data_IF_746284824525
#
_entry.id   IF_746284824525
#
_cell.length_a   1.000
_cell.length_b   1.000
_cell.length_c   1.000
_cell.angle_alpha   90.00
_cell.angle_beta   90.00
_cell.angle_gamma   90.00
#
_symmetry.space_group_name_H-M   'P 1'
#
loop_
_entity.id
_entity.type
_entity.pdbx_description
1 polymer ?
#
# COMPACT_ATOMS: atom_id res chain seq x y z
N UNK A 1 -16.00 -17.36 18.92
CA UNK A 1 -15.92 -16.61 18.97
C UNK A 1 -16.30 -15.21 19.13
N UNK A 2 -16.94 -14.55 19.52
CA UNK A 2 -17.49 -12.60 18.97
C UNK A 2 -16.32 -11.89 19.32
N UNK A 3 -15.36 -11.42 18.26
CA UNK A 3 -14.23 -10.92 18.50
C UNK A 3 -14.10 -9.72 19.34
N UNK A 4 -13.40 -8.91 20.04
CA UNK A 4 -13.63 -7.28 20.45
C UNK A 4 -12.43 -6.30 20.37
N UNK A 5 -13.14 -5.38 19.82
CA UNK A 5 -12.26 -4.15 19.56
C UNK A 5 -10.72 -3.69 20.04
N UNK A 6 -9.92 -4.26 20.42
CA UNK A 6 -8.68 -4.63 20.67
C UNK A 6 -7.89 -5.55 20.24
N UNK A 7 -8.22 -6.26 19.09
CA UNK A 7 -7.16 -7.39 18.99
C UNK A 7 -5.70 -6.98 18.37
N UNK A 8 -4.71 -7.66 18.63
CA UNK A 8 -3.53 -7.31 18.52
C UNK A 8 -3.15 -8.81 17.05
N UNK A 9 -2.43 -8.09 16.23
CA UNK A 9 -2.27 -9.03 15.24
C UNK A 9 -0.97 -9.65 14.63
N UNK A 10 -0.58 -10.54 14.20
CA UNK A 10 0.14 -11.36 14.06
C UNK A 10 0.16 -10.96 12.05
N UNK A 11 1.54 -11.21 11.82
CA UNK A 11 1.68 -11.27 10.34
C UNK A 11 0.83 -12.44 9.71
N UNK A 12 0.66 -14.03 10.33
CA UNK A 12 -0.42 -14.54 9.65
C UNK A 12 -1.49 -14.72 9.91
N UNK A 13 -1.93 -13.73 11.04
CA UNK A 13 -3.59 -13.60 10.82
C UNK A 13 -4.06 -12.50 10.78
N UNK A 14 -5.70 -12.30 10.11
CA UNK A 14 -6.20 -11.44 10.12
C UNK A 14 -5.79 -10.52 9.03
N UNK A 15 -5.80 -8.96 9.46
CA UNK A 15 -4.90 -8.43 8.16
C UNK A 15 -3.64 -8.67 7.65
N UNK A 16 -2.59 -9.43 8.69
CA UNK A 16 -1.42 -9.55 7.76
C UNK A 16 -1.50 -10.73 6.88
N UNK A 17 -2.66 -12.06 6.82
CA UNK A 17 -3.03 -12.66 5.82
C UNK A 17 -3.63 -12.16 4.37
N UNK A 18 -4.15 -11.11 4.90
CA UNK A 18 -4.62 -10.36 3.94
C UNK A 18 -3.46 -9.47 3.13
N UNK A 19 -2.42 -9.04 3.77
CA UNK A 19 -1.36 -8.16 3.50
C UNK A 19 -0.18 -9.34 2.74
N UNK A 20 -0.28 -10.57 3.10
CA UNK A 20 1.00 -11.26 2.29
C UNK A 20 -0.16 -11.87 1.04
N UNK A 21 -1.51 -12.14 0.87
CA UNK A 21 -2.12 -12.40 -0.24
C UNK A 21 -1.82 -11.04 -1.41
N UNK A 22 -1.71 -10.24 -1.11
CA UNK A 22 -1.54 -9.26 -2.19
C UNK A 22 -0.40 -9.04 -2.01
N UNK A 23 1.02 -9.23 -1.24
CA UNK A 23 2.24 -9.37 -1.71
C UNK A 23 2.36 -10.92 -2.20
N UNK A 24 1.65 -11.95 -2.63
CA UNK A 24 1.87 -12.84 -3.42
C UNK A 24 1.53 -12.52 -4.67
N UNK A 25 0.16 -11.68 -5.20
CA UNK A 25 0.12 -11.40 -6.28
C UNK A 25 1.22 -10.39 -6.75
N UNK A 26 1.41 -9.65 -6.21
CA UNK A 26 2.94 -8.88 -6.38
C UNK A 26 4.18 -9.65 -6.76
N UNK A 27 4.35 -10.25 -5.64
CA UNK A 27 5.38 -11.46 -6.69
C UNK A 27 5.49 -11.91 -7.57
N UNK A 28 3.78 -13.05 -7.64
CA UNK A 28 3.68 -13.46 -9.37
C UNK A 28 3.97 -12.88 -10.59
N UNK A 29 3.28 -11.29 -10.26
CA UNK A 29 3.14 -10.61 -11.62
C UNK A 29 4.72 -10.07 -11.72
N UNK A 30 5.26 -9.69 -10.69
CA UNK A 30 6.84 -9.22 -10.95
C UNK A 30 7.75 -10.58 -11.70
N UNK A 31 7.19 -11.64 -11.35
CA UNK A 31 7.91 -13.14 -11.83
C UNK A 31 7.08 -13.28 -13.34
N UNK A 32 6.18 -12.73 -13.77
CA UNK A 32 5.70 -13.11 -15.20
C UNK A 32 6.31 -12.68 -15.89
N UNK A 33 6.03 -12.97 -17.19
CA UNK A 33 7.00 -12.93 -18.49
C UNK A 33 7.06 -11.38 -18.79
N UNK A 34 6.21 -10.78 -18.78
CA UNK A 34 6.21 -9.18 -19.23
C UNK A 34 5.28 -8.33 -18.21
N UNK A 35 5.90 -8.47 -17.28
CA UNK A 35 5.49 -7.58 -15.95
C UNK A 35 5.30 -6.37 -16.13
N UNK A 36 3.85 -5.64 -15.85
CA UNK A 36 3.85 -4.05 -15.55
C UNK A 36 4.22 -3.53 -14.80
N UNK A 37 4.56 -4.10 -13.55
CA UNK A 37 4.81 -3.30 -11.99
C UNK A 37 5.89 -4.78 -11.54
N UNK A 38 7.35 -4.09 -10.91
CA UNK A 38 8.45 -5.11 -10.34
C UNK A 38 8.48 -4.52 -8.94
N UNK A 39 7.78 -5.55 -7.77
CA UNK A 39 8.14 -5.42 -6.92
C UNK A 39 9.12 -6.38 -5.95
N UNK A 40 10.31 -6.27 -6.18
CA UNK A 40 11.31 -7.54 -5.85
C UNK A 40 11.75 -7.62 -4.20
N UNK A 41 11.31 -7.16 -3.32
CA UNK A 41 10.35 -7.35 -2.11
C UNK A 41 9.54 -8.48 -1.61
N UNK A 42 8.14 -8.12 -2.84
CA UNK A 42 7.16 -9.51 -2.46
C UNK A 42 7.36 -10.28 -2.12
N UNK A 43 8.08 -11.12 -3.13
CA UNK A 43 8.64 -12.79 -3.12
C UNK A 43 9.65 -13.03 -1.74
N UNK A 44 10.21 -11.58 -1.13
CA UNK A 44 11.30 -12.13 0.03
C UNK A 44 10.35 -12.29 1.21
N UNK A 45 9.26 -11.23 1.44
CA UNK A 45 8.03 -10.92 2.33
C UNK A 45 7.24 -12.49 2.87
N UNK A 46 6.97 -13.33 1.31
CA UNK A 46 6.82 -14.64 1.31
C UNK A 46 7.72 -15.64 2.07
N UNK A 47 8.87 -15.39 1.60
CA UNK A 47 10.00 -16.45 2.20
C UNK A 47 9.99 -16.12 3.55
N UNK A 48 10.08 -15.25 3.97
CA UNK A 48 10.28 -15.01 5.34
C UNK A 48 8.96 -15.84 6.31
N UNK A 49 8.15 -15.23 5.33
CA UNK A 49 6.19 -15.79 6.15
C UNK A 49 6.09 -16.98 6.10
N UNK A 50 6.80 -17.88 5.38
CA UNK A 50 6.53 -19.07 5.05
C UNK A 50 5.31 -19.45 4.31
N UNK A 51 5.23 -20.90 3.92
CA UNK A 51 3.82 -21.77 3.56
C UNK A 51 2.43 -21.18 4.75
N UNK A 52 1.65 -20.80 3.70
CA UNK A 52 -0.02 -20.29 4.02
C UNK A 52 -0.95 -20.29 2.95
N UNK A 53 -1.74 -19.72 3.34
CA UNK A 53 -3.06 -19.49 2.48
C UNK A 53 -2.67 -18.47 1.31
N UNK A 54 -1.84 -17.80 1.63
CA UNK A 54 -1.44 -16.53 0.69
C UNK A 54 -0.92 -17.72 -0.70
N UNK A 55 0.25 -18.61 -0.17
CA UNK A 55 0.60 -19.19 -1.28
C UNK A 55 0.07 -19.70 -2.29
N UNK A 56 -1.66 -19.83 -2.34
CA UNK A 56 -2.42 -19.89 -3.15
C UNK A 56 -2.20 -19.14 -4.67
N UNK A 57 -2.25 -17.88 -3.92
CA UNK A 57 -2.48 -16.12 -4.57
C UNK A 57 -1.66 -16.17 -5.52
N UNK A 58 0.09 -17.16 -5.24
CA UNK A 58 1.30 -16.70 -6.30
C UNK A 58 1.22 -18.44 -7.01
N UNK A 59 0.47 -19.04 -6.69
CA UNK A 59 0.95 -20.86 -7.16
C UNK A 59 0.86 -20.34 -8.39
N UNK A 60 2.03 -20.66 -9.43
CA UNK A 60 2.42 -20.70 -10.77
C UNK A 60 1.40 -21.57 -11.92
N UNK A 61 1.26 -22.91 -10.99
CA UNK A 61 0.13 -24.01 -11.45
C UNK A 61 -0.54 -24.68 -10.18
N UNK A 62 -1.84 -24.55 -10.38
CA UNK A 62 -2.77 -25.35 -9.44
C UNK A 62 -2.87 -26.87 -9.75
N UNK A 63 -2.78 -27.69 -8.78
CA UNK A 63 -2.99 -29.14 -8.84
C UNK A 63 -4.42 -29.58 -9.96
N UNK A 64 -3.96 -30.41 -10.95
CA UNK A 64 -5.37 -30.67 -11.71
C UNK A 64 -6.86 -31.00 -11.22
N UNK A 65 -6.72 -31.46 -10.24
CA UNK A 65 -8.36 -31.88 -9.48
C UNK A 65 -8.82 -30.92 -8.55
N UNK A 66 -7.63 -29.61 -8.42
CA UNK A 66 -8.54 -28.27 -7.84
C UNK A 66 -8.99 -27.75 -9.16
N UNK A 67 -8.45 -28.01 -9.98
CA UNK A 67 -8.95 -26.92 -11.81
C UNK A 67 -10.54 -27.69 -12.40
N UNK A 68 -10.37 -29.20 -11.93
CA UNK A 68 -11.51 -29.87 -12.09
C UNK A 68 -12.80 -29.34 -11.39
N UNK A 69 -12.23 -29.22 -9.88
CA UNK A 69 -13.39 -28.89 -9.17
C UNK A 69 -13.57 -27.45 -9.22
N UNK A 70 -12.96 -26.79 -9.31
CA UNK A 70 -13.13 -25.22 -9.65
C UNK A 70 -12.82 -24.42 -11.27
N UNK A 71 -13.52 -24.95 -11.97
CA UNK A 71 -12.66 -24.43 -13.39
C UNK A 71 -12.84 -22.88 -13.74
N UNK A 72 -13.10 -22.41 -13.49
CA UNK A 72 -13.05 -20.57 -13.01
C UNK A 72 -11.92 -20.32 -12.26
N UNK A 73 -11.44 -20.77 -11.07
CA UNK A 73 -10.33 -20.61 -10.05
C UNK A 73 -9.61 -20.50 -10.59
N UNK A 74 -8.66 -20.51 -11.48
CA UNK A 74 -7.49 -20.00 -12.58
C UNK A 74 -7.66 -18.56 -13.06
N UNK A 75 -8.63 -18.05 -13.87
CA UNK A 75 -8.63 -16.86 -14.19
C UNK A 75 -9.37 -16.05 -13.20
N UNK A 76 -10.15 -16.38 -12.15
CA UNK A 76 -10.01 -15.38 -10.84
C UNK A 76 -8.67 -14.84 -10.48
N UNK A 77 -7.63 -15.87 -9.91
CA UNK A 77 -6.32 -15.89 -9.58
C UNK A 77 -5.77 -14.86 -10.56
N UNK A 78 -5.58 -15.34 -12.26
CA UNK A 78 -4.98 -14.08 -12.92
C UNK A 78 -5.78 -12.77 -12.98
N UNK A 79 -7.18 -12.70 -12.18
CA UNK A 79 -7.99 -11.84 -12.54
C UNK A 79 -7.31 -10.76 -11.41
N UNK A 80 -7.26 -11.30 -10.34
CA UNK A 80 -7.03 -10.96 -9.07
C UNK A 80 -4.97 -10.55 -8.88
N UNK A 81 -4.61 -10.86 -9.90
CA UNK A 81 -2.72 -10.53 -10.04
C UNK A 81 -2.69 -9.17 -10.86
N UNK A 82 -3.69 -9.56 -12.52
CA UNK A 82 -3.80 -8.01 -13.00
C UNK A 82 -4.43 -7.09 -12.25
N UNK A 83 -5.37 -7.03 -11.23
CA UNK A 83 -5.96 -6.24 -10.53
C UNK A 83 -5.00 -5.73 -9.77
N UNK A 84 -3.86 -6.18 -8.83
CA UNK A 84 -2.88 -6.29 -7.69
C UNK A 84 -1.86 -5.46 -8.67
N UNK A 85 -1.59 -5.57 -9.79
CA UNK A 85 -0.75 -5.03 -10.64
C UNK A 85 -1.18 -3.98 -11.04
N UNK A 86 -2.13 -3.83 -11.55
CA UNK A 86 -3.02 -2.24 -12.00
C UNK A 86 -2.69 -1.41 -10.82
N UNK A 87 -3.44 -1.38 -9.67
CA UNK A 87 -3.57 -0.91 -8.55
C UNK A 87 -1.86 -0.26 -8.22
N UNK A 88 -0.99 -1.57 -8.23
CA UNK A 88 0.25 -0.76 -7.48
C UNK A 88 0.84 0.44 -8.40
N UNK A 89 0.81 0.09 -10.43
CA UNK A 89 1.28 1.22 -10.77
C UNK A 89 0.64 1.91 -11.01
N UNK A 90 -0.97 2.11 -10.49
CA UNK A 90 -1.36 3.69 -10.37
C UNK A 90 -0.68 5.01 -9.05
N UNK A 91 -0.32 3.88 -7.90
CA UNK A 91 -0.38 4.48 -6.41
C UNK A 91 1.53 4.43 -6.82
N UNK A 92 2.11 4.03 -7.65
CA UNK A 92 3.94 4.06 -7.93
C UNK A 92 3.76 4.93 -8.42
N UNK A 93 2.87 5.50 -9.64
CA UNK A 93 2.63 6.80 -10.24
C UNK A 93 2.30 8.38 -9.50
N UNK A 94 1.36 8.00 -8.87
CA UNK A 94 0.63 8.97 -7.94
C UNK A 94 1.99 9.03 -7.29
N UNK A 95 2.60 8.65 -6.10
CA UNK A 95 3.49 8.88 -5.84
C UNK A 95 5.03 9.61 -6.24
N UNK A 96 4.75 9.40 -7.51
CA UNK A 96 6.35 9.54 -8.80
C UNK A 96 6.00 11.14 -8.92
N UNK A 97 4.98 11.09 -9.39
CA UNK A 97 4.12 12.16 -9.94
C UNK A 97 3.71 13.13 -8.73
N UNK A 98 3.39 13.10 -7.57
CA UNK A 98 3.31 13.70 -6.07
C UNK A 98 4.96 14.54 -6.09
N UNK A 99 5.94 13.49 -5.98
CA UNK A 99 7.43 14.39 -5.98
C UNK A 99 8.01 14.82 -7.02
N UNK A 100 7.79 14.74 -8.08
CA UNK A 100 7.50 15.64 -9.43
C UNK A 100 7.11 17.03 -9.17
N UNK A 101 5.89 17.00 -8.68
CA UNK A 101 5.50 18.32 -8.07
C UNK A 101 5.73 19.23 -7.06
N UNK A 102 6.96 18.52 -6.26
CA UNK A 102 7.44 18.90 -5.08
C UNK A 102 7.52 18.68 -3.67
N UNK A 103 6.63 17.94 -3.95
CA UNK A 103 6.05 17.11 -2.27
C UNK A 103 7.39 16.43 -2.19
N UNK A 104 7.63 16.45 -0.74
CA UNK A 104 8.44 15.85 -0.39
C UNK A 104 8.30 14.97 1.32
N UNK A 105 6.66 14.82 1.54
CA UNK A 105 6.55 14.23 2.81
C UNK A 105 5.39 12.99 1.81
N UNK A 106 5.28 11.89 1.99
CA UNK A 106 4.94 10.77 1.43
C UNK A 106 4.24 9.86 2.53
N UNK A 107 3.06 9.35 2.67
CA UNK A 107 2.39 8.69 4.11
C UNK A 107 1.45 7.60 3.67
N UNK A 108 1.60 6.88 3.67
CA UNK A 108 1.07 5.35 3.46
C UNK A 108 0.73 4.76 4.99
N UNK A 109 -0.87 5.07 4.50
CA UNK A 109 -1.60 4.12 5.75
C UNK A 109 -1.96 2.84 5.51
N UNK A 110 -1.96 1.93 6.70
CA UNK A 110 -2.16 0.71 6.76
C UNK A 110 -1.25 0.35 5.47
N UNK A 111 0.33 0.67 5.92
CA UNK A 111 1.44 0.07 5.10
C UNK A 111 1.70 -1.60 4.92
N UNK A 112 1.28 -2.14 5.37
CA UNK A 112 1.41 -3.90 5.51
C UNK A 112 2.49 -4.19 4.73
N UNK A 113 2.41 -4.69 3.95
CA UNK A 113 3.74 -5.54 3.17
C UNK A 113 4.10 -4.58 1.54
N UNK A 114 3.81 -3.24 1.82
CA UNK A 114 4.22 -2.15 0.73
C UNK A 114 5.71 -1.79 0.94
N UNK A 115 6.39 -2.18 -0.30
CA UNK A 115 7.60 -1.73 -0.38
C UNK A 115 8.47 -0.73 -1.21
N UNK A 116 6.95 0.46 -1.23
CA UNK A 116 7.56 1.42 -1.94
C UNK A 116 8.80 2.23 -1.45
N UNK A 117 8.76 2.86 0.17
CA UNK A 117 9.94 3.04 0.11
C UNK A 117 11.36 3.14 0.01
N UNK A 118 11.41 1.11 -0.35
CA UNK A 118 12.78 0.25 -0.74
C UNK A 118 12.57 0.65 -2.06
N UNK A 119 11.55 0.76 -2.93
CA UNK A 119 11.71 0.22 -4.83
C UNK A 119 11.37 1.46 -5.46
N UNK A 120 11.00 2.68 -4.95
CA UNK A 120 10.65 3.88 -5.75
C UNK A 120 11.73 4.27 -6.13
N UNK A 121 12.03 5.65 -6.89
CA UNK A 121 13.16 6.39 -6.95
C UNK A 121 12.85 7.78 -6.55
N UNK A 122 12.68 7.70 -4.96
CA UNK A 122 12.21 8.80 -4.43
C UNK A 122 13.69 9.78 -4.22
N UNK A 123 13.13 11.24 -4.39
CA UNK A 123 14.42 12.09 -4.58
C UNK A 123 14.86 12.60 -3.24
N UNK A 124 16.34 12.84 -3.21
CA UNK A 124 16.89 13.58 -2.18
C UNK A 124 15.53 14.44 -1.06
N UNK A 125 15.90 14.29 0.05
CA UNK A 125 15.03 14.80 1.26
C UNK A 125 14.00 14.50 0.98
N UNK A 126 13.16 13.37 0.50
CA UNK A 126 11.87 12.88 0.69
C UNK A 126 11.73 12.13 1.85
N UNK A 127 10.63 12.11 2.60
CA UNK A 127 10.44 11.34 3.43
C UNK A 127 8.91 11.01 3.29
N UNK A 128 9.44 9.18 3.82
CA UNK A 128 8.29 8.11 3.36
C UNK A 128 7.69 7.84 4.91
N UNK A 129 6.89 8.44 5.21
CA UNK A 129 6.14 8.16 6.98
C UNK A 129 5.20 6.43 6.39
N UNK A 130 5.08 5.60 7.10
CA UNK A 130 4.47 3.81 7.37
C UNK A 130 3.91 3.78 8.60
N UNK A 131 1.87 3.88 8.49
CA UNK A 131 1.48 3.85 9.30
C UNK A 131 1.06 2.25 9.47
N UNK A 132 1.41 1.95 10.47
CA UNK A 132 0.52 0.56 10.93
C UNK A 132 1.00 -0.55 11.98
N UNK A 133 0.22 -1.50 11.82
CA UNK A 133 0.80 -2.23 13.24
C UNK A 133 2.15 -2.34 13.60
N UNK A 134 2.43 -2.15 15.04
CA UNK A 134 3.76 -2.84 15.31
C UNK A 134 4.33 -3.89 14.40
N UNK A 135 3.85 -4.58 14.86
CA UNK A 135 4.96 -6.45 14.59
C UNK A 135 4.39 -6.27 13.06
N UNK A 136 3.83 -5.73 12.06
CA UNK A 136 3.62 -4.90 11.30
C UNK A 136 4.96 -4.84 10.13
N UNK A 137 4.94 -3.74 10.76
CA UNK A 137 5.99 -3.00 10.45
C UNK A 137 7.75 -3.43 10.75
N UNK A 138 7.78 -4.18 12.12
CA UNK A 138 8.85 -4.61 12.31
C UNK A 138 9.35 -6.21 11.52
N UNK A 139 8.14 -6.67 10.96
CA UNK A 139 7.89 -7.83 10.45
C UNK A 139 8.87 -8.02 9.00
N UNK A 140 8.61 -6.19 8.33
CA UNK A 140 8.37 -5.68 6.84
C UNK A 140 10.38 -5.37 7.13
N UNK A 141 10.32 -4.40 8.16
CA UNK A 141 11.85 -3.49 8.33
C UNK A 141 12.72 -4.45 8.07
N UNK A 142 12.74 -5.80 9.43
CA UNK A 142 13.74 -6.55 9.62
C UNK A 142 14.24 -7.71 8.58
N UNK A 143 12.69 -7.95 8.09
CA UNK A 143 12.86 -9.05 6.68
C UNK A 143 13.73 -8.39 5.58
N UNK A 144 14.15 -7.04 5.30
CA UNK A 144 14.75 -6.80 4.04
C UNK A 144 16.22 -6.43 5.15
N UNK A 145 16.16 -5.66 6.15
CA UNK A 145 17.59 -5.16 6.49
C UNK A 145 18.38 -6.47 7.00
N UNK A 146 17.85 -7.57 6.93
CA UNK A 146 18.63 -9.10 7.33
C UNK A 146 19.22 -9.16 5.92
N UNK A 147 18.48 -8.57 4.96
CA UNK A 147 19.15 -9.19 3.71
C UNK A 147 20.43 -8.13 2.93
N UNK A 148 20.38 -6.94 3.89
CA UNK A 148 21.16 -6.10 3.51
C UNK A 148 20.65 -4.46 2.43
N UNK A 149 19.43 -4.72 2.83
CA UNK A 149 18.61 -3.95 1.64
C UNK A 149 18.27 -2.61 2.30
N UNK A 150 18.08 -1.50 1.88
CA UNK A 150 18.48 -0.14 2.80
C UNK A 150 16.93 0.77 1.76
N UNK A 151 16.51 1.36 2.56
CA UNK A 151 15.44 2.68 2.30
C UNK A 151 15.74 3.22 1.04
N UNK A 152 14.99 3.48 -0.23
CA UNK A 152 15.60 4.61 -1.10
C UNK A 152 14.87 5.95 -0.58
N UNK A 153 14.60 6.10 0.56
CA UNK A 153 14.25 7.39 0.98
C UNK A 153 14.28 7.47 3.05
N UNK A 154 14.24 8.49 2.88
CA UNK A 154 13.99 8.69 4.47
C UNK A 154 12.78 8.31 5.16
N UNK A 155 12.92 7.09 5.54
CA UNK A 155 11.97 5.66 5.67
C UNK A 155 11.56 6.55 7.18
N UNK A 156 10.63 6.74 7.74
CA UNK A 156 9.88 7.03 9.57
C UNK A 156 8.94 5.63 9.42
N UNK A 157 9.08 5.00 10.28
CA UNK A 157 7.85 4.15 10.88
C UNK A 157 7.19 4.60 11.43
N UNK A 158 6.10 4.37 11.85
CA UNK A 158 4.82 5.22 12.79
C UNK A 158 3.80 3.92 13.14
N UNK A 159 4.36 3.23 14.55
CA UNK A 159 3.54 1.65 14.54
C UNK A 159 2.75 2.43 15.66
N UNK A 160 1.65 2.21 14.91
CA UNK A 160 -0.21 3.03 15.19
C UNK A 160 -0.81 2.18 14.88
N UNK A 161 -2.27 1.59 15.53
CA UNK A 161 -3.13 1.33 14.68
C UNK A 161 -4.34 2.54 14.09
N UNK A 162 -5.02 2.61 13.29
CA UNK A 162 -5.38 3.47 12.90
C UNK A 162 -6.94 3.79 13.48
N UNK A 163 -7.04 3.45 14.07
CA UNK A 163 -8.62 3.06 15.12
C UNK A 163 -7.87 3.93 16.50
N UNK A 164 -7.41 4.20 16.44
CA UNK A 164 -6.55 5.11 17.71
C UNK A 164 -6.04 6.36 17.11
N UNK A 165 -5.65 7.15 17.73
CA UNK A 165 -5.05 9.13 17.20
C UNK A 165 -3.79 8.87 16.74
N UNK A 166 -3.71 8.41 15.52
CA UNK A 166 -2.33 8.05 14.90
C UNK A 166 -2.56 9.22 13.82
N UNK A 167 -3.21 10.43 13.58
CA UNK A 167 -2.63 12.14 13.90
C UNK A 167 -1.22 12.31 15.20
N UNK A 168 -1.22 12.79 15.81
CA UNK A 168 -0.84 12.39 17.11
C UNK A 168 0.41 12.18 16.78
N UNK A 169 0.52 10.86 17.00
CA UNK A 169 1.55 9.92 16.61
C UNK A 169 2.70 9.97 15.04
N UNK A 170 1.60 10.64 14.10
CA UNK A 170 2.50 10.45 12.91
C UNK A 170 3.41 12.04 13.02
N UNK A 171 2.59 13.31 13.84
CA UNK A 171 3.17 14.34 14.28
C UNK A 171 4.50 14.54 15.41
N UNK A 172 4.12 13.04 16.00
CA UNK A 172 5.23 12.94 16.95
C UNK A 172 6.36 12.08 16.70
N UNK A 173 6.42 11.34 15.15
CA UNK A 173 7.58 11.25 14.77
C UNK A 173 7.83 12.00 13.33
N UNK A 174 7.59 13.41 13.70
CA UNK A 174 7.98 14.52 12.82
C UNK A 174 7.56 14.94 11.35
N UNK A 175 6.08 14.61 11.16
CA UNK A 175 5.01 14.52 10.21
C UNK A 175 4.90 16.11 10.26
N UNK A 176 5.33 17.05 9.34
CA UNK A 176 5.02 18.45 8.91
C UNK A 176 3.58 18.88 8.38
N UNK A 177 2.61 18.99 9.09
CA UNK A 177 1.37 19.30 8.82
C UNK A 177 1.27 20.80 7.84
N UNK A 178 2.12 21.58 8.07
CA UNK A 178 2.56 23.13 7.27
C UNK A 178 3.17 22.83 6.02
N UNK A 179 3.56 21.28 5.97
CA UNK A 179 4.23 21.05 4.20
C UNK A 179 3.55 20.19 3.29
N UNK A 180 3.83 20.48 1.97
CA UNK A 180 2.79 19.71 1.13
C UNK A 180 3.33 18.32 1.33
N UNK A 181 2.14 17.49 1.34
CA UNK A 181 1.84 15.67 1.52
C UNK A 181 1.48 15.05 0.50
N UNK A 182 1.50 13.68 -0.06
CA UNK A 182 1.02 13.03 -0.28
C UNK A 182 0.37 11.70 0.30
N UNK A 183 -0.59 11.24 0.04
CA UNK A 183 -1.28 10.15 1.13
C UNK A 183 -1.48 8.78 -0.17
N UNK A 184 -1.31 7.56 0.62
CA UNK A 184 -2.64 6.86 0.12
C UNK A 184 -2.63 5.64 1.22
N UNK A 185 -3.89 5.64 0.82
CA UNK A 185 -4.83 4.19 1.80
C UNK A 185 -5.14 3.30 1.05
N UNK A 186 -4.62 2.04 0.83
CA UNK A 186 -4.25 0.74 -0.54
C UNK A 186 -4.88 -0.23 0.52
N UNK A 187 -6.17 -0.85 -0.29
CA UNK A 187 -6.72 -2.08 0.56
C UNK A 187 -7.26 -1.56 1.63
N UNK A 188 -7.16 -0.41 2.08
CA UNK A 188 -7.89 -0.14 3.68
C UNK A 188 -9.70 -0.15 3.69
N UNK A 189 -9.79 1.38 2.92
CA UNK A 189 -11.33 1.62 3.43
C UNK A 189 -12.56 -0.18 3.27
N UNK A 190 -12.18 -1.01 1.77
CA UNK A 190 -13.41 -1.76 2.44
C UNK A 190 -13.33 -2.72 4.46
N UNK A 191 -12.83 -2.53 5.06
CA UNK A 191 -12.03 -3.13 6.42
C UNK A 191 -12.64 -2.08 7.21
N UNK A 192 -13.04 -1.00 6.71
CA UNK A 192 -13.41 -0.04 7.73
C UNK A 192 -14.89 0.37 7.61
N UNK A 193 -15.64 0.49 8.99
CA UNK A 193 -17.33 0.88 9.26
C UNK A 193 -17.35 2.29 8.16
N UNK A 194 -18.11 2.65 7.87
CA UNK A 194 -18.71 4.04 7.04
C UNK A 194 -17.99 4.99 8.15
N UNK A 195 -18.58 5.42 9.33
CA UNK A 195 -17.94 6.32 10.31
C UNK A 195 -16.40 6.34 10.44
N UNK A 196 -16.21 5.24 10.25
CA UNK A 196 -14.30 5.00 10.22
C UNK A 196 -13.43 5.75 9.28
N UNK A 197 -13.94 5.51 8.05
CA UNK A 197 -13.75 6.47 6.58
C UNK A 197 -13.95 7.49 7.14
N UNK A 198 -14.63 7.73 7.29
CA UNK A 198 -15.23 9.78 7.16
C UNK A 198 -14.26 10.18 7.96
N UNK A 199 -14.14 9.73 9.20
CA UNK A 199 -13.20 9.68 10.18
C UNK A 199 -11.54 10.11 9.57
N UNK A 200 -11.49 8.80 8.97
CA UNK A 200 -10.06 8.89 8.20
C UNK A 200 -10.01 9.92 7.45
N UNK A 201 -10.77 10.68 6.15
CA UNK A 201 -10.47 11.34 5.35
C UNK A 201 -10.54 12.83 6.27
N UNK A 202 -11.37 12.98 7.48
CA UNK A 202 -11.22 14.20 8.11
C UNK A 202 -9.34 14.38 8.56
N UNK A 203 -9.51 13.64 9.36
CA UNK A 203 -7.96 13.56 9.49
C UNK A 203 -6.52 13.75 8.20
N UNK A 204 -6.97 13.18 7.50
CA UNK A 204 -6.30 13.38 6.25
C UNK A 204 -6.29 14.70 6.31
N UNK A 205 -7.68 15.07 5.98
CA UNK A 205 -7.97 16.52 5.55
C UNK A 205 -7.18 17.47 6.56
N UNK A 206 -7.46 17.56 7.96
CA UNK A 206 -7.05 18.32 8.77
C UNK A 206 -5.09 18.21 8.95
N UNK A 207 -4.59 17.39 8.07
CA UNK A 207 -3.63 17.27 8.45
C UNK A 207 -2.59 17.62 6.66
N UNK A 208 -3.48 18.09 5.61
CA UNK A 208 -3.20 18.43 4.41
C UNK A 208 -3.11 19.88 4.45
N UNK A 209 -2.39 20.55 3.88
CA UNK A 209 -1.99 21.72 3.46
C UNK A 209 -2.58 21.89 1.81
N UNK A 210 -3.44 22.60 1.50
CA UNK A 210 -4.04 22.85 -0.08
C UNK A 210 -3.14 22.73 -1.11
N UNK A 211 -3.00 22.29 -2.27
CA UNK A 211 -1.91 22.66 -3.32
C UNK A 211 -1.99 23.47 -3.33
N UNK A 212 -0.90 24.41 -3.07
CA UNK A 212 -0.82 25.81 -3.90
C UNK A 212 -0.85 26.08 -5.30
N UNK A 213 -1.87 26.37 -6.24
CA UNK A 213 -2.31 26.40 -7.17
C UNK A 213 -1.45 26.82 -8.21
N UNK A 214 -0.94 25.42 -9.09
CA UNK A 214 0.44 24.88 -9.69
C UNK A 214 0.00 25.87 -11.15
N UNK A 215 0.94 27.04 -11.47
CA UNK A 215 0.15 27.61 -12.52
C UNK A 215 0.26 26.91 -13.99
N UNK A 216 0.71 25.30 -13.46
CA UNK A 216 0.20 24.72 -15.21
C UNK A 216 -0.94 23.83 -15.20
N UNK A 217 -1.81 23.65 -14.09
CA UNK A 217 -3.16 23.02 -14.64
C UNK A 217 -4.12 24.27 -14.76
N UNK A 218 -4.35 24.95 -16.33
CA UNK A 218 -5.49 25.11 -16.60
C UNK A 218 -6.68 24.23 -16.68
N UNK A 219 -7.37 24.36 -15.97
CA UNK A 219 -8.68 23.67 -16.03
C UNK A 219 -9.17 23.52 -17.74
N UNK A 220 -9.21 22.38 -17.70
CA UNK A 220 -10.20 22.03 -19.33
C UNK A 220 -11.04 22.22 -19.01
N UNK A 221 -11.48 23.21 -20.39
CA UNK A 221 -12.57 23.90 -20.59
C UNK A 221 -13.66 22.72 -21.00
N UNK A 222 -14.67 22.09 -20.46
CA UNK A 222 -16.03 21.83 -20.89
C UNK A 222 -16.09 22.53 -21.88
N UNK A 223 -16.26 22.19 -23.39
CA UNK A 223 -17.06 22.78 -24.42
C UNK A 223 -18.11 21.65 -24.21
N UNK A 224 -19.50 22.74 -24.25
CA UNK A 224 -20.36 22.45 -24.04
C UNK A 224 -21.23 22.42 -24.92
N UNK A 225 -21.44 21.45 -26.12
CA UNK A 225 -22.09 21.68 -27.37
C UNK A 225 -23.96 22.51 -26.96
N UNK A 226 -23.69 23.83 -27.83
CA UNK A 226 -25.23 24.44 -28.21
C UNK A 226 -26.02 23.40 -28.84
N UNK A 227 -27.10 23.49 -28.49
CA UNK A 227 -27.73 22.35 -29.31
C UNK A 227 -28.93 22.82 -30.05
N UNK A 228 -28.99 23.23 -31.22
CA UNK A 228 -29.96 23.91 -32.24
C UNK A 228 -31.23 23.38 -32.66
#
# INVERSE_FOLDING_TARGET
MARTDNDTWDITESVGATALGVAAARAAESESDNPLVRDPFARVFLDAAGEGMWSWFAAPQLPEEIVEAEPDLPLRMRSMVNYMASRTVFFDEFFVDATKAGVRQAVILAAGLDSRAWRLPWPDGTTVYELDQPKVLEFKSSTLQQRGDEPTANLVTVPVDLRHDWPAALQQAGFDASAPSVWSAEGLLPFLPAAAQDLLFERVHALSVPAAASPSRRPARLHRPEVA
#
